data_IF_704520788672
#
_entry.id   IF_704520788672
#
_cell.length_a   1.000
_cell.length_b   1.000
_cell.length_c   1.000
_cell.angle_alpha   90.00
_cell.angle_beta   90.00
_cell.angle_gamma   90.00
#
_symmetry.space_group_name_H-M   'P 1'
#
loop_
_entity.id
_entity.type
_entity.pdbx_description
1 polymer ?
#
# COMPACT_ATOMS: atom_id res chain seq x y z
N UNK A 1 18.98 -12.97 -19.36
CA UNK A 1 18.15 -14.31 -19.23
C UNK A 1 17.16 -13.62 -19.65
N UNK A 2 16.57 -14.88 -20.21
CA UNK A 2 14.91 -14.63 -20.53
C UNK A 2 13.43 -15.17 -18.97
N UNK A 3 12.88 -14.40 -18.81
CA UNK A 3 11.72 -14.52 -18.30
C UNK A 3 11.09 -15.74 -18.72
N UNK A 4 10.78 -16.74 -18.22
CA UNK A 4 9.43 -17.38 -18.74
C UNK A 4 8.27 -17.50 -18.55
N UNK A 5 7.46 -17.60 -20.02
CA UNK A 5 6.34 -16.49 -19.93
C UNK A 5 5.26 -17.07 -19.50
N UNK A 6 5.47 -18.41 -18.84
CA UNK A 6 4.17 -19.81 -18.92
C UNK A 6 3.30 -19.20 -17.77
N UNK A 7 3.38 -18.47 -17.13
CA UNK A 7 2.22 -17.64 -15.79
C UNK A 7 2.09 -16.37 -16.29
N UNK A 8 2.36 -16.05 -17.15
CA UNK A 8 2.12 -14.38 -17.65
C UNK A 8 1.02 -14.38 -18.81
N UNK A 9 0.25 -13.12 -18.56
CA UNK A 9 -0.85 -13.01 -19.32
C UNK A 9 -0.43 -11.57 -19.45
N UNK A 10 -1.47 -11.14 -20.78
CA UNK A 10 -0.82 -10.15 -21.46
C UNK A 10 -2.32 -9.16 -21.76
N UNK A 11 -2.18 -8.14 -21.17
CA UNK A 11 -3.42 -7.22 -21.89
C UNK A 11 -2.74 -5.77 -22.12
N UNK A 12 -3.14 -5.55 -23.51
CA UNK A 12 -2.30 -4.52 -24.54
C UNK A 12 -3.37 -3.44 -24.34
N UNK A 13 -3.41 -2.57 -24.04
CA UNK A 13 -4.37 -0.89 -24.07
C UNK A 13 -3.11 -0.21 -24.35
N UNK A 14 -3.61 1.25 -25.05
CA UNK A 14 -2.90 2.52 -24.98
C UNK A 14 -3.13 3.05 -23.93
N UNK A 15 -1.91 3.79 -23.15
CA UNK A 15 -1.91 4.49 -22.11
C UNK A 15 -0.63 5.54 -22.47
N UNK A 16 -0.72 6.45 -21.85
CA UNK A 16 -0.22 7.79 -22.05
C UNK A 16 1.69 7.67 -21.41
N UNK A 17 1.63 6.65 -19.95
CA UNK A 17 2.54 6.46 -19.23
C UNK A 17 2.61 4.71 -18.77
N UNK A 18 3.71 4.38 -17.52
CA UNK A 18 3.49 2.99 -17.56
C UNK A 18 3.55 2.91 -16.08
N UNK A 19 3.65 4.14 -15.63
CA UNK A 19 3.25 3.93 -13.85
C UNK A 19 2.06 3.13 -13.27
N UNK A 20 1.80 2.22 -13.25
CA UNK A 20 0.32 1.45 -12.78
C UNK A 20 0.46 1.28 -11.41
N UNK A 21 1.33 1.72 -10.70
CA UNK A 21 1.45 2.00 -9.29
C UNK A 21 -0.59 2.85 -9.06
N UNK A 22 -0.08 4.16 -10.06
CA UNK A 22 -0.71 5.30 -9.50
C UNK A 22 -1.90 5.64 -10.82
N UNK A 23 -2.03 5.00 -11.82
CA UNK A 23 -2.81 4.90 -13.27
C UNK A 23 -3.64 3.37 -13.08
N UNK A 24 -3.04 2.55 -12.52
CA UNK A 24 -3.56 1.30 -12.22
C UNK A 24 -4.71 1.01 -11.43
N UNK A 25 -5.59 0.04 -11.53
CA UNK A 25 -6.53 -0.52 -10.32
C UNK A 25 -6.47 -1.00 -9.69
N UNK A 26 -7.19 0.00 -8.01
CA UNK A 26 -6.88 -0.75 -6.93
C UNK A 26 -7.69 -1.85 -6.78
N UNK A 27 -7.04 -2.82 -6.14
CA UNK A 27 -8.44 -4.52 -6.08
C UNK A 27 -8.78 -4.30 -4.57
N UNK A 28 -9.71 -4.52 -4.25
CA UNK A 28 -10.28 -5.00 -2.93
C UNK A 28 -11.30 -5.91 -3.08
N UNK A 29 -11.69 -6.48 -1.32
CA UNK A 29 -12.72 -7.49 -1.52
C UNK A 29 -14.42 -6.45 -1.16
N UNK A 30 -15.30 -6.86 -1.50
CA UNK A 30 -16.25 -6.32 -1.30
C UNK A 30 -16.82 -7.14 -0.34
N UNK A 31 -17.98 -6.45 0.89
CA UNK A 31 -18.34 -7.35 1.86
C UNK A 31 -19.10 -8.77 1.74
N UNK A 32 -18.88 -9.25 1.01
CA UNK A 32 -19.56 -10.49 0.26
C UNK A 32 -18.61 -11.41 -0.18
N UNK A 33 -16.62 -10.76 0.16
CA UNK A 33 -15.67 -11.68 -0.05
C UNK A 33 -15.57 -11.70 -1.73
N UNK A 34 -16.16 -10.41 -2.65
CA UNK A 34 -15.85 -10.60 -4.09
C UNK A 34 -14.62 -10.15 -4.47
N UNK A 35 -14.04 -9.97 -5.20
CA UNK A 35 -12.58 -9.50 -6.13
C UNK A 35 -13.26 -8.25 -6.70
N UNK A 36 -13.50 -6.88 -6.13
CA UNK A 36 -13.98 -5.82 -6.98
C UNK A 36 -12.62 -5.24 -7.21
N UNK A 37 -12.64 -3.64 -8.52
CA UNK A 37 -11.88 -3.15 -8.91
C UNK A 37 -12.17 -1.69 -8.12
N UNK A 38 -11.54 -0.70 -7.33
CA UNK A 38 -11.92 0.79 -7.36
C UNK A 38 -11.33 1.41 -8.93
N UNK A 39 -12.16 2.22 -9.31
CA UNK A 39 -11.69 2.59 -10.55
C UNK A 39 -11.56 4.53 -10.12
N UNK A 40 -10.35 4.26 -9.39
CA UNK A 40 -10.14 6.02 -8.89
C UNK A 40 -9.59 7.05 -9.65
N UNK A 41 -10.04 8.49 -10.30
CA UNK A 41 -9.55 9.40 -11.23
C UNK A 41 -8.03 9.69 -11.17
N UNK A 42 -7.29 9.18 -12.03
CA UNK A 42 -6.01 9.32 -12.01
C UNK A 42 -6.06 11.23 -13.13
N UNK A 43 -5.37 11.73 -12.69
CA UNK A 43 -4.82 13.38 -13.66
C UNK A 43 -3.88 13.83 -13.89
N UNK A 44 -3.06 12.86 -14.51
CA UNK A 44 -1.68 12.85 -14.47
C UNK A 44 -0.90 13.90 -13.69
N UNK A 45 -0.91 13.43 -12.16
CA UNK A 45 0.05 14.28 -11.03
C UNK A 45 -0.64 15.44 -10.97
N UNK A 46 -1.83 15.90 -10.70
CA UNK A 46 -2.37 17.20 -10.89
C UNK A 46 -2.17 17.99 -12.46
N UNK A 47 -2.06 17.31 -13.41
CA UNK A 47 -1.95 17.89 -14.66
C UNK A 47 -0.95 17.86 -15.36
N UNK A 48 0.60 17.71 -14.35
CA UNK A 48 1.54 17.83 -14.93
C UNK A 48 1.87 16.74 -15.71
N UNK A 49 1.59 16.02 -16.43
CA UNK A 49 1.71 14.84 -17.38
C UNK A 49 0.52 14.26 -18.45
N UNK A 50 0.66 14.09 -19.65
CA UNK A 50 -0.77 13.41 -20.23
C UNK A 50 -1.38 12.36 -19.36
N UNK A 51 -2.78 12.18 -19.44
CA UNK A 51 -3.08 11.19 -18.43
C UNK A 51 -4.89 10.20 -19.09
N UNK A 52 -5.08 11.07 -20.64
CA UNK A 52 -6.14 10.47 -21.07
C UNK A 52 -6.66 9.20 -20.78
N UNK A 53 -5.58 8.39 -21.36
CA UNK A 53 -5.12 6.81 -21.96
C UNK A 53 -5.31 6.52 -20.34
N UNK A 54 -4.51 6.67 -19.53
CA UNK A 54 -3.98 6.48 -18.27
C UNK A 54 -5.28 6.13 -17.41
N UNK A 55 -6.22 6.78 -17.24
CA UNK A 55 -7.31 7.13 -16.39
C UNK A 55 -8.18 6.26 -17.05
N UNK A 56 -8.15 5.49 -18.07
CA UNK A 56 -8.83 4.20 -18.25
C UNK A 56 -8.54 2.86 -18.12
N UNK A 57 -7.51 2.99 -17.47
CA UNK A 57 -6.77 1.66 -17.13
C UNK A 57 -7.74 0.89 -16.14
N UNK A 58 -7.89 1.30 -15.05
CA UNK A 58 -8.84 0.20 -14.55
C UNK A 58 -9.87 -0.51 -14.82
N UNK A 59 -10.74 0.55 -15.57
CA UNK A 59 -12.02 0.16 -16.29
C UNK A 59 -11.30 -0.79 -17.45
N UNK A 60 -10.66 -0.91 -17.88
CA UNK A 60 -9.76 -1.76 -19.20
C UNK A 60 -9.87 -3.25 -18.83
N UNK A 61 -9.29 -2.96 -17.11
CA UNK A 61 -8.30 -3.81 -16.93
C UNK A 61 -9.65 -4.89 -16.29
N UNK A 62 -10.83 -4.13 -15.74
CA UNK A 62 -11.74 -4.90 -15.41
C UNK A 62 -12.28 -5.49 -16.31
N UNK A 63 -12.78 -5.13 -17.16
CA UNK A 63 -13.39 -5.54 -18.32
C UNK A 63 -12.66 -6.82 -18.84
N UNK A 64 -11.27 -6.79 -19.36
CA UNK A 64 -10.39 -7.75 -19.42
C UNK A 64 -10.43 -9.00 -18.53
N UNK A 65 -10.66 -8.54 -16.79
CA UNK A 65 -10.63 -9.65 -16.04
C UNK A 65 -12.29 -9.92 -15.60
N UNK A 66 -13.28 -9.70 -16.61
CA UNK A 66 -14.46 -9.62 -16.10
C UNK A 66 -15.07 -9.46 -14.57
N UNK A 67 -14.04 -8.64 -14.09
CA UNK A 67 -14.75 -8.32 -12.83
C UNK A 67 -15.55 -7.05 -12.93
N UNK A 68 -16.07 -6.84 -11.59
CA UNK A 68 -17.40 -5.87 -11.07
C UNK A 68 -16.29 -4.34 -10.61
N UNK A 69 -16.35 -3.54 -11.07
CA UNK A 69 -15.72 -2.38 -10.68
C UNK A 69 -16.96 -0.98 -9.92
N UNK A 70 -15.93 0.10 -9.14
CA UNK A 70 -16.67 1.09 -9.13
C UNK A 70 -16.14 2.64 -9.71
N UNK A 71 -16.86 3.24 -10.27
CA UNK A 71 -16.13 3.78 -11.05
C UNK A 71 -15.82 5.40 -9.80
N UNK A 72 -15.06 5.95 -9.07
CA UNK A 72 -14.80 6.59 -8.41
C UNK A 72 -13.53 7.81 -9.35
N UNK A 73 -14.14 7.97 -10.65
CA UNK A 73 -13.25 9.11 -11.09
C UNK A 73 -13.23 10.82 -10.76
N UNK A 74 -14.14 10.72 -9.85
CA UNK A 74 -14.54 12.05 -9.12
C UNK A 74 -13.91 12.26 -8.07
N UNK A 75 -12.97 11.17 -7.99
CA UNK A 75 -11.94 11.27 -6.77
C UNK A 75 -10.77 10.23 -7.14
N UNK A 76 -9.37 11.82 -6.67
CA UNK A 76 -8.28 11.27 -7.57
C UNK A 76 -7.31 10.61 -6.72
N UNK A 77 -6.89 9.69 -6.86
CA UNK A 77 -6.21 9.33 -6.08
C UNK A 77 -5.15 7.74 -6.53
N UNK A 78 -3.80 8.52 -6.89
CA UNK A 78 -2.98 7.62 -7.15
C UNK A 78 -2.31 6.24 -5.97
N UNK A 79 -2.25 5.69 -6.79
CA UNK A 79 -1.90 4.06 -5.28
C UNK A 79 -0.71 4.28 -5.03
N UNK A 80 0.58 5.26 -5.10
CA UNK A 80 1.72 5.73 -4.70
C UNK A 80 1.16 6.58 -3.33
N UNK A 81 0.12 7.55 -3.43
CA UNK A 81 0.20 8.26 -2.39
C UNK A 81 -0.65 7.84 -1.08
N UNK A 82 -0.75 6.54 -1.05
CA UNK A 82 -1.61 5.81 0.24
C UNK A 82 -0.69 4.40 0.58
N UNK A 83 -0.54 4.28 1.61
CA UNK A 83 0.15 3.18 2.20
C UNK A 83 -0.51 2.79 3.29
N UNK A 84 -1.15 1.00 3.35
CA UNK A 84 -2.07 1.06 4.15
C UNK A 84 -1.83 -0.30 4.86
N UNK A 85 -2.08 -0.60 6.29
CA UNK A 85 -1.45 -1.81 7.01
C UNK A 85 -2.68 -2.96 7.09
N UNK A 86 -3.64 -3.19 6.47
CA UNK A 86 -4.43 -4.41 6.26
C UNK A 86 -5.26 -4.41 7.31
N UNK A 87 -5.37 -3.63 8.22
CA UNK A 87 -6.09 -3.25 9.59
C UNK A 87 -6.53 -2.14 9.36
N UNK A 88 -6.47 -1.48 9.19
CA UNK A 88 -7.69 -0.27 9.07
C UNK A 88 -6.66 0.55 9.66
N UNK A 89 -5.36 1.20 9.29
CA UNK A 89 -4.70 2.32 9.53
C UNK A 89 -4.31 2.62 7.67
N UNK A 90 -3.98 3.62 7.61
CA UNK A 90 -3.03 4.16 6.43
C UNK A 90 -2.25 5.63 7.05
N UNK A 91 -0.85 5.82 6.09
CA UNK A 91 -0.28 6.78 6.24
C UNK A 91 -0.52 7.72 4.87
N UNK A 92 -0.56 8.67 4.63
CA UNK A 92 -0.28 9.24 3.24
C UNK A 92 0.10 10.63 3.29
N UNK A 93 0.06 11.33 2.41
CA UNK A 93 0.91 13.01 2.26
C UNK A 93 -0.54 13.69 1.72
N UNK A 94 -0.53 15.08 2.89
CA UNK A 94 -1.73 15.75 2.21
C UNK A 94 -1.52 16.24 0.77
N UNK A 95 0.18 16.86 0.65
CA UNK A 95 0.19 17.15 -0.79
C UNK A 95 -0.18 16.60 -2.13
N UNK A 96 -0.40 15.36 -1.64
CA UNK A 96 -0.61 14.36 -3.07
C UNK A 96 -2.07 13.55 -3.15
N UNK A 97 -2.52 14.45 -2.03
CA UNK A 97 -4.59 13.48 -1.97
C UNK A 97 -4.95 14.81 -1.99
N UNK A 98 -4.64 15.58 -0.69
CA UNK A 98 -6.19 17.06 -0.54
C UNK A 98 -5.35 18.12 -1.57
N UNK A 99 -4.31 18.47 -1.83
CA UNK A 99 -3.54 19.36 -3.16
C UNK A 99 -4.91 19.79 -4.16
N UNK A 100 -4.69 20.80 -4.12
CA UNK A 100 -5.49 22.21 -4.94
C UNK A 100 -5.49 21.25 -6.44
N UNK A 101 -4.53 20.62 -7.21
CA UNK A 101 -4.71 20.33 -8.48
C UNK A 101 -4.88 18.94 -8.36
N UNK A 102 -5.18 18.05 -7.30
CA UNK A 102 -5.64 16.60 -7.03
C UNK A 102 -7.59 16.72 -6.80
N UNK A 103 -7.84 16.67 -5.36
CA UNK A 103 -8.59 17.32 -4.93
C UNK A 103 -9.64 18.61 -4.47
N UNK A 104 -9.51 19.68 -5.24
CA UNK A 104 -9.86 21.25 -4.59
C UNK A 104 -11.49 20.97 -4.04
N UNK A 105 -12.18 20.45 -4.39
CA UNK A 105 -13.66 20.30 -3.93
C UNK A 105 -13.87 19.35 -2.46
N UNK A 106 -13.10 18.81 -2.47
CA UNK A 106 -12.98 17.93 -1.03
C UNK A 106 -12.64 18.12 -0.35
N UNK A 107 -13.27 18.40 1.56
CA UNK A 107 -11.61 18.68 2.04
C UNK A 107 -11.81 17.01 2.78
N UNK A 108 -10.33 17.37 3.64
CA UNK A 108 -9.96 15.69 4.39
C UNK A 108 -10.90 15.04 5.13
N UNK A 109 -12.13 15.54 5.68
CA UNK A 109 -13.15 14.82 6.05
C UNK A 109 -14.04 14.01 5.02
N UNK A 110 -14.31 14.48 3.74
CA UNK A 110 -14.86 13.54 2.70
C UNK A 110 -14.34 12.75 2.03
N UNK A 111 -12.86 12.84 2.06
CA UNK A 111 -11.42 11.69 1.49
C UNK A 111 -11.07 10.64 2.87
N UNK A 112 -11.66 11.43 3.98
CA UNK A 112 -11.28 9.77 4.64
C UNK A 112 -12.45 9.47 4.71
N UNK A 113 -13.61 9.75 4.33
CA UNK A 113 -14.92 8.85 4.63
C UNK A 113 -14.75 8.35 2.84
N UNK A 114 -14.27 8.61 2.03
CA UNK A 114 -14.00 7.39 0.60
C UNK A 114 -13.24 6.87 1.23
N UNK A 115 -11.72 6.82 1.88
CA UNK A 115 -11.29 6.02 2.70
C UNK A 115 -11.57 5.02 3.01
N UNK A 116 -12.44 5.43 4.15
CA UNK A 116 -13.43 4.68 5.19
C UNK A 116 -14.37 3.39 4.43
N UNK A 117 -15.01 4.36 3.19
CA UNK A 117 -16.15 3.56 2.67
C UNK A 117 -15.69 2.59 1.50
N UNK A 118 -14.45 2.99 1.18
CA UNK A 118 -13.71 1.90 -0.12
C UNK A 118 -12.30 1.10 0.31
N UNK A 119 -11.56 1.81 1.19
CA UNK A 119 -10.72 1.11 1.77
C UNK A 119 -10.93 0.32 3.27
N UNK A 120 -11.60 0.16 3.97
CA UNK A 120 -11.73 0.38 5.22
C UNK A 120 -10.78 0.91 5.83
N UNK A 121 -10.49 1.69 5.69
CA UNK A 121 -9.45 3.00 6.40
C UNK A 121 -10.28 3.48 7.78
N UNK A 122 -9.81 3.61 9.07
CA UNK A 122 -10.77 3.89 10.34
C UNK A 122 -9.40 4.98 10.99
N UNK A 123 -8.21 4.39 10.59
CA UNK A 123 -6.99 5.22 11.62
C UNK A 123 -6.15 6.10 10.26
N UNK A 124 -6.41 7.43 10.63
CA UNK A 124 -5.20 8.03 9.18
C UNK A 124 -4.27 8.97 9.79
N UNK A 125 -3.18 8.78 9.44
CA UNK A 125 -1.87 8.99 9.70
C UNK A 125 -1.40 10.47 8.74
N UNK A 126 -2.10 11.49 8.77
CA UNK A 126 -1.83 12.34 8.00
C UNK A 126 -0.39 13.22 8.08
N UNK A 127 0.59 13.17 6.95
CA UNK A 127 1.76 13.85 6.99
C UNK A 127 1.30 15.08 6.22
N UNK A 128 2.32 16.34 6.27
CA UNK A 128 1.53 17.46 5.16
C UNK A 128 2.60 17.39 4.04
N UNK A 129 3.86 16.96 3.91
CA UNK A 129 4.40 16.37 2.61
C UNK A 129 4.81 18.03 1.77
N UNK A 130 4.89 17.66 0.69
CA UNK A 130 5.89 18.77 0.03
C UNK A 130 4.39 19.80 -0.35
N UNK A 131 4.24 21.01 -0.14
CA UNK A 131 3.09 22.17 -0.27
C UNK A 131 4.24 23.17 -1.08
N UNK A 132 3.90 23.08 -2.01
CA UNK A 132 4.82 24.30 -2.83
C UNK A 132 5.82 24.46 -3.86
N UNK A 133 6.92 23.20 -3.85
CA UNK A 133 7.27 22.99 -4.83
C UNK A 133 8.32 21.86 -4.71
N UNK A 134 7.58 20.71 -5.06
CA UNK A 134 8.14 19.68 -4.91
C UNK A 134 9.22 19.53 -5.86
N UNK A 135 10.26 18.78 -6.02
CA UNK A 135 11.24 18.58 -7.55
C UNK A 135 10.73 17.01 -7.78
N UNK A 136 9.55 16.73 -7.19
CA UNK A 136 8.83 15.30 -7.77
C UNK A 136 7.40 15.52 -7.65
N UNK A 137 7.09 15.31 -9.25
CA UNK A 137 5.89 15.07 -9.88
C UNK A 137 4.45 14.72 -9.24
N UNK A 138 5.30 13.90 -8.03
CA UNK A 138 4.27 13.47 -7.44
C UNK A 138 3.77 13.88 -6.28
N UNK A 139 4.62 15.23 -5.74
CA UNK A 139 3.89 15.73 -4.42
C UNK A 139 4.68 14.70 -3.42
N UNK A 140 5.26 14.16 -3.48
CA UNK A 140 5.98 13.20 -2.14
C UNK A 140 4.77 12.08 -1.62
N UNK A 141 4.90 11.33 -2.64
CA UNK A 141 4.03 9.79 -2.44
C UNK A 141 4.45 9.20 -1.30
N UNK A 142 3.99 8.55 -0.53
CA UNK A 142 4.36 7.76 0.86
C UNK A 142 4.89 6.73 0.34
N UNK A 143 5.04 5.63 -0.77
CA UNK A 143 5.36 4.63 -1.03
C UNK A 143 7.18 5.24 -1.71
N UNK A 144 7.41 6.40 -1.60
CA UNK A 144 8.93 6.71 -1.70
C UNK A 144 9.56 5.92 -0.14
N UNK A 145 8.93 6.87 0.74
CA UNK A 145 9.96 6.59 1.95
C UNK A 145 9.50 6.14 3.11
N UNK A 146 8.03 5.38 3.37
CA UNK A 146 7.06 4.83 4.11
C UNK A 146 6.61 3.68 3.61
N UNK A 147 6.74 2.07 4.47
CA UNK A 147 5.96 1.02 4.07
C UNK A 147 5.63 0.27 5.61
N UNK A 148 4.58 -0.45 5.65
CA UNK A 148 4.18 -1.33 6.45
C UNK A 148 4.69 -2.68 6.01
N UNK A 149 5.29 -3.30 7.29
CA UNK A 149 5.73 -4.65 7.04
C UNK A 149 4.07 -5.30 7.41
N UNK A 150 3.31 -5.00 8.90
CA UNK A 150 2.92 -5.56 9.16
C UNK A 150 2.23 -4.44 10.03
N UNK A 151 0.95 -4.89 10.57
CA UNK A 151 -0.19 -3.99 11.84
C UNK A 151 0.34 -3.22 12.26
N UNK A 152 1.58 -3.45 13.02
CA UNK A 152 2.52 -2.98 13.90
C UNK A 152 3.97 -2.34 13.48
N UNK A 153 4.92 -2.49 12.35
CA UNK A 153 6.06 -2.74 11.86
C UNK A 153 5.45 -1.75 10.29
N UNK A 154 6.55 -0.49 10.66
CA UNK A 154 6.68 -0.22 9.96
C UNK A 154 8.40 0.38 9.42
N UNK A 155 8.48 0.42 7.93
CA UNK A 155 10.01 0.58 7.37
C UNK A 155 9.64 2.14 6.65
N UNK A 156 10.62 2.47 7.35
CA UNK A 156 10.83 4.21 6.62
C UNK A 156 12.51 4.46 6.66
N UNK A 157 13.14 5.68 6.56
CA UNK A 157 14.43 6.01 6.54
C UNK A 157 15.15 6.70 7.87
N UNK A 158 16.02 6.87 8.04
CA UNK A 158 16.55 7.58 9.12
C UNK A 158 15.78 9.26 9.43
N UNK A 159 15.79 9.72 10.31
CA UNK A 159 14.96 10.96 10.48
C UNK A 159 16.01 12.40 9.78
N UNK A 160 17.43 11.65 9.62
CA UNK A 160 18.36 12.76 8.42
C UNK A 160 17.89 12.36 7.22
N UNK A 161 17.69 10.83 7.01
CA UNK A 161 17.65 10.72 5.45
C UNK A 161 16.23 11.53 5.02
N UNK A 162 15.00 11.14 6.12
CA UNK A 162 13.73 11.75 5.82
C UNK A 162 13.79 13.05 5.76
N UNK A 163 14.79 14.08 6.24
CA UNK A 163 15.22 15.29 5.95
C UNK A 163 15.86 15.66 4.51
N UNK A 164 16.56 14.61 4.26
CA UNK A 164 16.96 14.94 2.80
C UNK A 164 16.11 14.79 1.94
N UNK A 165 15.41 13.97 2.01
CA UNK A 165 13.92 13.79 1.26
C UNK A 165 12.98 14.64 0.96
N UNK A 166 13.33 15.28 1.72
CA UNK A 166 12.36 16.73 1.74
C UNK A 166 11.03 17.01 3.15
N UNK A 167 11.03 15.74 3.98
CA UNK A 167 10.17 15.83 4.98
C UNK A 167 10.26 16.95 6.17
N UNK A 168 9.45 17.40 6.43
CA UNK A 168 9.26 18.50 7.79
C UNK A 168 9.94 17.77 8.88
N UNK A 169 10.20 19.07 9.52
CA UNK A 169 10.38 18.06 11.26
C UNK A 169 9.06 17.85 12.47
N UNK A 170 8.19 18.28 11.37
CA UNK A 170 6.74 17.94 11.73
C UNK A 170 6.07 16.98 11.24
N UNK A 171 6.29 16.59 10.28
CA UNK A 171 6.03 15.53 9.37
C UNK A 171 6.96 14.12 10.17
N UNK A 172 7.77 14.16 10.36
CA UNK A 172 8.88 12.93 11.27
C UNK A 172 8.41 12.90 12.39
N UNK A 173 7.90 14.03 13.59
CA UNK A 173 7.41 13.94 14.40
C UNK A 173 6.06 13.18 14.97
N UNK A 174 4.74 13.81 13.81
CA UNK A 174 3.90 12.80 13.70
C UNK A 174 3.96 11.30 12.84
N UNK A 175 5.16 10.69 12.10
CA UNK A 175 5.41 9.62 11.87
C UNK A 175 6.21 9.15 12.70
N UNK A 176 6.56 9.34 13.87
CA UNK A 176 7.91 9.07 14.94
C UNK A 176 6.66 8.29 16.02
N UNK A 177 5.63 9.00 16.20
CA UNK A 177 4.57 9.27 17.21
C UNK A 177 3.09 8.77 17.05
N UNK A 178 3.04 7.93 15.51
CA UNK A 178 2.27 7.62 14.56
C UNK A 178 1.84 6.18 15.91
N UNK A 179 0.31 5.71 15.75
CA UNK A 179 -0.50 4.54 16.53
C UNK A 179 -1.25 3.65 15.67
N UNK A 180 -1.56 2.82 15.64
CA UNK A 180 -2.58 1.65 15.12
C UNK A 180 -3.72 1.97 15.55
N UNK A 181 -4.65 1.58 15.03
CA UNK A 181 -6.00 1.83 15.17
C UNK A 181 -6.41 1.47 16.59
N UNK A 182 -5.31 0.96 17.00
CA UNK A 182 -5.62 0.50 18.78
C UNK A 182 -5.38 1.14 19.66
N UNK A 183 -4.01 2.36 19.21
CA UNK A 183 -3.45 3.08 19.76
C UNK A 183 -2.71 2.77 20.55
N UNK A 184 -2.07 1.65 19.81
CA UNK A 184 -0.41 1.02 20.29
C UNK A 184 0.60 1.87 19.31
N UNK A 185 1.90 2.42 19.76
CA UNK A 185 2.76 2.31 18.93
C UNK A 185 3.61 1.93 17.59
N UNK A 186 3.79 2.25 16.57
CA UNK A 186 4.36 1.36 15.88
C UNK A 186 6.14 1.34 16.25
N UNK A 187 6.40 -0.21 16.10
CA UNK A 187 7.68 0.19 15.86
C UNK A 187 8.73 -0.02 14.20
N UNK A 188 9.85 0.59 14.34
CA UNK A 188 10.16 1.03 13.05
C UNK A 188 11.69 0.66 13.10
N UNK A 189 11.81 0.25 11.89
CA UNK A 189 13.08 -0.57 10.62
C UNK A 189 13.20 0.16 10.14
N UNK A 190 15.05 0.93 10.05
CA UNK A 190 15.23 1.97 9.18
C UNK A 190 15.91 1.04 7.95
N UNK A 191 15.77 1.56 6.88
CA UNK A 191 16.88 1.36 5.43
C UNK A 191 17.78 2.71 5.26
N UNK A 192 18.97 2.28 4.84
CA UNK A 192 19.90 3.06 4.44
C UNK A 192 18.85 3.94 3.39
N UNK A 193 19.29 5.43 2.70
CA UNK A 193 19.59 5.54 1.00
C UNK A 193 20.87 5.12 0.63
N UNK A 194 20.63 5.21 -0.61
CA UNK A 194 22.28 5.11 -1.31
C UNK A 194 23.25 6.07 -0.71
N UNK A 195 24.22 5.13 -1.05
CA UNK A 195 25.45 5.89 -0.45
C UNK A 195 26.03 7.12 -1.16
N UNK A 196 25.72 7.18 -2.88
CA UNK A 196 25.76 7.86 -3.93
C UNK A 196 24.39 8.99 -4.32
N UNK A 197 24.70 9.89 -5.11
CA UNK A 197 23.69 10.03 -6.33
C UNK A 197 23.38 9.02 -7.11
N UNK A 198 22.35 8.38 -7.45
CA UNK A 198 22.03 7.82 -8.79
C UNK A 198 22.98 8.21 -9.90
N UNK A 199 23.35 7.45 -11.02
CA UNK A 199 24.00 7.02 -12.31
C UNK A 199 23.06 6.60 -12.89
N UNK A 200 22.56 6.68 -14.53
CA UNK A 200 22.02 6.05 -15.19
C UNK A 200 23.31 4.91 -15.90
N UNK A 201 22.94 3.84 -16.62
CA UNK A 201 23.69 3.17 -17.49
C UNK A 201 24.43 3.53 -18.15
N UNK A 202 23.75 4.75 -18.73
CA UNK A 202 24.63 6.12 -19.61
C UNK A 202 25.10 7.23 -19.67
N UNK A 203 25.31 7.15 -18.00
CA UNK A 203 26.33 8.01 -16.78
C UNK A 203 25.57 9.90 -16.95
N UNK A 204 24.28 9.14 -16.78
CA UNK A 204 23.21 10.93 -16.78
C UNK A 204 23.16 10.20 -14.88
N UNK A 205 23.33 11.82 -14.55
CA UNK A 205 23.09 11.74 -13.12
C UNK A 205 22.32 12.58 -12.27
N UNK A 206 21.34 11.81 -11.50
CA UNK A 206 20.01 12.05 -10.85
C UNK A 206 20.23 13.72 -10.18
N UNK A 207 22.06 13.19 -9.40
CA UNK A 207 21.66 14.53 -8.04
C UNK A 207 20.93 14.66 -7.22
N UNK A 208 20.34 13.34 -7.23
CA UNK A 208 19.52 12.67 -5.67
C UNK A 208 20.11 11.19 -5.14
N UNK A 209 19.97 10.55 -4.34
CA UNK A 209 19.79 9.93 -3.58
C UNK A 209 18.54 8.79 -3.73
N UNK A 210 18.74 6.76 -3.75
CA UNK A 210 17.61 6.24 -4.08
C UNK A 210 17.30 5.90 -2.94
N UNK A 211 16.02 5.44 -2.75
CA UNK A 211 15.55 4.78 -1.68
C UNK A 211 14.88 3.49 -2.06
N UNK A 212 15.39 2.61 -1.11
CA UNK A 212 14.99 1.27 -1.03
C UNK A 212 13.43 0.81 -0.67
N UNK A 213 12.92 2.00 -0.07
CA UNK A 213 11.84 2.08 0.74
C UNK A 213 10.73 1.47 -0.27
N UNK A 214 10.61 1.99 -1.21
CA UNK A 214 9.82 1.41 -2.60
C UNK A 214 10.18 0.33 -3.31
N UNK A 215 9.52 -0.73 -2.20
CA UNK A 215 10.10 -2.15 -2.35
C UNK A 215 8.43 -2.52 -2.71
N UNK A 216 8.37 -3.59 -3.72
CA UNK A 216 7.47 -4.37 -3.72
C UNK A 216 6.66 -5.78 -3.18
N UNK A 217 6.13 -5.79 -2.67
CA UNK A 217 5.70 -7.49 -1.92
C UNK A 217 4.96 -8.41 -2.44
N UNK A 218 5.57 -9.42 -3.09
CA UNK A 218 4.85 -10.55 -3.83
C UNK A 218 4.63 -11.51 -2.90
N UNK A 219 3.62 -12.92 -3.54
CA UNK A 219 3.44 -13.84 -2.51
C UNK A 219 4.93 -14.50 -2.12
N UNK A 220 5.28 -14.62 -3.35
CA UNK A 220 7.29 -15.75 -2.97
C UNK A 220 7.95 -14.93 -2.55
N UNK A 221 7.94 -13.86 -2.87
CA UNK A 221 9.45 -12.52 -3.41
C UNK A 221 8.92 -11.49 -3.25
N UNK A 222 10.35 -10.58 -2.87
CA UNK A 222 9.90 -9.34 -2.23
C UNK A 222 11.05 -8.25 -3.33
N UNK A 223 10.35 -7.98 -4.31
CA UNK A 223 11.53 -6.64 -5.23
C UNK A 223 11.93 -5.83 -4.75
N UNK A 224 13.00 -5.48 -4.74
CA UNK A 224 13.69 -4.52 -4.15
C UNK A 224 14.40 -3.54 -4.92
N UNK A 225 14.19 -1.94 -4.72
CA UNK A 225 14.98 -1.38 -6.01
C UNK A 225 16.48 -1.12 -5.79
N UNK A 226 17.60 -1.40 -6.40
CA UNK A 226 18.61 -1.54 -6.08
C UNK A 226 18.95 -0.61 -7.52
N UNK A 227 20.80 0.17 -7.19
CA UNK A 227 21.51 1.05 -8.16
C UNK A 227 23.15 1.36 -8.02
N UNK A 228 23.06 -0.53 -7.99
CA UNK A 228 24.49 -0.80 -8.32
C UNK A 228 25.62 0.28 -7.17
N UNK A 229 24.84 0.70 -6.09
CA UNK A 229 25.45 1.08 -4.73
C UNK A 229 26.16 0.50 -3.74
N UNK A 230 27.02 0.42 -2.25
CA UNK A 230 27.11 0.07 -2.26
C UNK A 230 26.84 -0.32 -0.91
N UNK A 231 24.88 0.11 -0.67
CA UNK A 231 24.02 0.41 0.14
C UNK A 231 23.18 -0.69 -0.14
N UNK A 232 23.40 -1.30 -1.64
CA UNK A 232 22.14 -2.16 -1.97
C UNK A 232 22.07 -3.75 -0.84
N UNK A 233 23.75 -4.44 -0.30
CA UNK A 233 23.37 -5.17 -0.36
C UNK A 233 23.09 -5.36 1.44
N UNK A 234 22.75 -4.46 1.79
CA UNK A 234 22.75 -4.05 3.46
C UNK A 234 21.30 -4.02 3.19
N UNK A 235 20.48 -3.24 2.11
CA UNK A 235 19.50 -3.30 2.26
C UNK A 235 18.23 -4.20 2.03
N UNK A 236 19.39 -4.98 0.92
CA UNK A 236 18.50 -6.39 0.99
C UNK A 236 18.52 -7.59 2.16
N UNK A 237 19.81 -7.02 2.94
CA UNK A 237 19.85 -8.00 3.84
C UNK A 237 18.80 -7.83 5.41
N UNK A 238 18.86 -6.74 5.59
CA UNK A 238 17.74 -5.68 6.36
C UNK A 238 15.97 -6.42 5.75
N UNK A 239 15.75 -6.07 4.16
CA UNK A 239 14.58 -6.81 4.02
C UNK A 239 14.48 -8.08 4.15
N UNK A 240 15.28 -9.08 3.63
CA UNK A 240 15.28 -10.58 4.15
C UNK A 240 14.71 -11.01 5.85
N UNK A 241 15.70 -9.70 6.36
CA UNK A 241 14.97 -10.20 7.51
C UNK A 241 14.03 -10.35 8.03
N UNK A 242 13.12 -9.46 7.24
CA UNK A 242 11.80 -8.60 7.37
C UNK A 242 10.64 -9.55 7.04
N UNK A 243 11.62 -10.74 5.88
CA UNK A 243 10.09 -11.12 5.25
C UNK A 243 11.00 -12.89 4.93
N UNK A 244 11.41 -13.50 5.81
CA UNK A 244 12.31 -14.65 5.91
C UNK A 244 11.65 -15.94 5.52
N UNK A 245 10.50 -15.70 5.28
CA UNK A 245 9.60 -16.67 4.04
C UNK A 245 9.45 -16.74 2.26
N UNK A 246 10.02 -15.35 2.15
CA UNK A 246 10.55 -14.82 0.91
C UNK A 246 11.54 -14.63 0.39
N UNK A 247 11.86 -14.71 -1.35
CA UNK A 247 12.70 -14.55 -1.90
C UNK A 247 13.16 -12.83 -1.68
N UNK A 248 14.12 -12.17 -1.79
CA UNK A 248 14.04 -11.09 -1.87
C UNK A 248 15.33 -11.10 -3.18
N UNK A 249 14.69 -10.32 -4.03
CA UNK A 249 15.32 -10.09 -5.50
C UNK A 249 15.45 -8.20 -5.21
N UNK A 250 16.99 -8.13 -5.89
CA UNK A 250 17.46 -6.74 -6.06
C UNK A 250 16.68 -6.87 -7.57
N UNK A 251 16.24 -5.36 -8.43
CA UNK A 251 16.13 -4.60 -9.76
C UNK A 251 16.70 -3.45 -9.84
N UNK A 252 17.71 -3.75 -10.62
CA UNK A 252 18.09 -2.69 -10.80
C UNK A 252 17.16 -1.53 -11.75
N UNK A 253 17.06 -0.51 -10.49
CA UNK A 253 16.22 0.80 -10.74
C UNK A 253 16.94 2.21 -11.34
N UNK A 254 18.48 1.63 -11.37
CA UNK A 254 18.57 3.20 -11.60
C UNK A 254 18.54 4.27 -13.07
N UNK A 255 17.91 3.37 -14.35
CA UNK A 255 17.56 3.74 -14.92
C UNK A 255 16.08 4.49 -15.09
N UNK A 256 14.88 3.53 -14.13
CA UNK A 256 13.50 4.00 -14.04
C UNK A 256 13.69 5.11 -13.10
N UNK A 257 14.89 5.18 -12.61
CA UNK A 257 14.33 6.11 -10.90
C UNK A 257 15.12 7.91 -11.58
N UNK A 258 15.47 7.85 -12.66
CA UNK A 258 16.44 8.59 -13.52
C UNK A 258 14.37 9.10 -14.55
N UNK A 259 13.77 8.28 -14.98
CA UNK A 259 12.38 9.06 -15.33
C UNK A 259 11.27 9.27 -14.00
N UNK A 260 11.70 9.11 -12.98
CA UNK A 260 10.90 9.70 -11.95
C UNK A 260 10.43 8.51 -10.79
N UNK A 261 10.57 6.67 -10.74
CA UNK A 261 10.20 6.41 -10.09
C UNK A 261 10.68 5.05 -10.07
N UNK A 262 10.13 3.86 -8.91
CA UNK A 262 10.83 2.49 -8.78
C UNK A 262 10.51 1.43 -8.68
N UNK A 263 10.44 0.48 -8.54
CA UNK A 263 9.73 -1.03 -8.50
C UNK A 263 8.59 -0.33 -8.53
N UNK A 264 8.26 -0.02 -7.07
CA UNK A 264 6.47 -0.81 -6.49
C UNK A 264 5.56 0.65 -7.42
N UNK A 265 6.62 1.87 -8.02
CA UNK A 265 5.81 2.33 -8.83
C UNK A 265 5.22 2.07 -10.02
N UNK A 266 5.72 0.79 -10.91
CA UNK A 266 5.25 0.05 -12.10
C UNK A 266 4.74 -1.16 -11.44
N UNK A 267 4.48 -1.37 -10.54
CA UNK A 267 3.52 -2.90 -9.88
C UNK A 267 2.17 -2.13 -9.40
N UNK A 268 1.52 -3.24 -9.51
CA UNK A 268 -0.26 -2.94 -8.79
C UNK A 268 -0.41 -4.67 -8.39
N UNK A 269 -0.71 -4.74 -6.70
CA UNK A 269 -1.29 -5.99 -6.81
C UNK A 269 -2.70 -6.39 -7.07
N UNK A 270 -2.90 -7.93 -7.28
CA UNK A 270 -4.23 -8.07 -7.53
C UNK A 270 -4.12 -9.03 -6.73
N UNK A 271 -4.80 -9.34 -5.22
CA UNK A 271 -5.20 -10.24 -4.31
C UNK A 271 -5.80 -11.62 -4.65
N UNK A 272 -5.73 -13.01 -4.37
CA UNK A 272 -6.06 -14.01 -4.89
C UNK A 272 -7.49 -13.97 -4.57
N UNK A 273 -8.63 -13.87 -5.41
CA UNK A 273 -10.04 -14.27 -5.04
C UNK A 273 -10.13 -15.77 -4.21
N UNK A 274 -10.59 -15.37 -2.49
CA UNK A 274 -10.98 -16.13 -2.00
C UNK A 274 -11.83 -17.48 -1.97
N UNK A 275 -12.80 -16.85 -3.23
CA UNK A 275 -13.83 -17.70 -3.60
C UNK A 275 -13.25 -18.70 -4.84
N UNK A 276 -12.40 -19.10 -5.16
CA UNK A 276 -11.89 -20.10 -5.98
C UNK A 276 -10.78 -21.35 -5.47
N UNK A 277 -10.23 -21.07 -3.88
CA UNK A 277 -9.98 -22.30 -3.75
C UNK A 277 -10.54 -23.20 -2.79
N UNK A 278 -10.39 -24.46 -3.18
CA UNK A 278 -10.53 -25.33 -2.16
C UNK A 278 -9.45 -24.97 -1.02
N UNK A 279 -10.36 -24.44 0.30
CA UNK A 279 -9.79 -24.54 1.52
C UNK A 279 -8.41 -24.92 1.63
N UNK A 280 -7.33 -23.71 1.68
CA UNK A 280 -6.23 -24.53 2.55
C UNK A 280 -6.92 -24.22 4.08
N UNK A 281 -7.06 -25.52 4.68
CA UNK A 281 -7.22 -25.17 5.64
C UNK A 281 -6.22 -24.00 6.50
N UNK A 282 -6.81 -23.37 6.96
CA UNK A 282 -5.44 -22.66 7.25
C UNK A 282 -5.86 -23.47 9.00
N UNK A 283 -4.89 -24.24 9.36
CA UNK A 283 -5.18 -25.47 10.30
C UNK A 283 -5.86 -24.56 11.71
N UNK A 284 -6.83 -24.86 11.63
CA UNK A 284 -7.82 -24.27 13.16
C UNK A 284 -6.63 -24.30 14.16
N UNK A 285 -5.49 -23.39 14.36
CA UNK A 285 -5.17 -24.31 15.64
C UNK A 285 -6.41 -24.14 16.78
N UNK A 286 -6.15 -25.71 17.46
CA UNK A 286 -6.90 -26.31 17.92
C UNK A 286 -7.75 -25.46 19.28
N UNK A 287 -8.43 -24.25 18.82
CA UNK A 287 -8.59 -23.35 19.57
C UNK A 287 -9.77 -23.92 20.32
N UNK A 288 -10.15 -24.09 21.93
CA UNK A 288 -10.72 -24.67 22.69
C UNK A 288 -11.95 -23.73 23.01
N UNK A 289 -13.22 -23.75 22.47
CA UNK A 289 -14.33 -23.16 23.77
C UNK A 289 -14.32 -23.21 25.26
N UNK A 290 -13.56 -22.12 25.65
CA UNK A 290 -14.28 -22.12 26.73
C UNK A 290 -14.79 -21.39 27.65
N UNK A 291 -16.28 -21.10 27.07
CA UNK A 291 -16.93 -19.80 27.30
C UNK A 291 -17.89 -19.43 26.48
N UNK A 292 -19.60 -19.54 26.93
CA UNK A 292 -20.15 -18.47 26.01
C UNK A 292 -21.34 -17.90 26.72
N UNK A 293 -21.40 -16.70 26.39
CA UNK A 293 -21.63 -15.30 27.71
C UNK A 293 -22.63 -14.70 26.33
N UNK A 294 -23.46 -14.47 26.83
CA UNK A 294 -24.64 -13.08 25.94
C UNK A 294 -23.96 -11.83 26.70
N UNK A 295 -25.19 -10.83 26.12
CA UNK A 295 -24.22 -9.69 25.85
C UNK A 295 -24.57 -8.94 27.37
N UNK A 296 -24.78 -9.35 28.47
CA UNK A 296 -24.68 -8.85 30.12
C UNK A 296 -23.53 -9.51 30.22
N UNK A 297 -22.46 -10.62 30.05
CA UNK A 297 -21.53 -11.46 29.80
C UNK A 297 -22.08 -12.53 31.18
N UNK A 298 -23.08 -12.70 31.03
CA UNK A 298 -23.42 -13.81 31.65
C UNK A 298 -23.44 -15.78 31.29
N UNK A 299 -22.83 -16.36 31.66
CA UNK A 299 -22.88 -17.37 31.23
C UNK A 299 -24.45 -17.81 30.77
N UNK A 300 -24.24 -18.55 29.48
CA UNK A 300 -25.55 -18.59 29.01
C UNK A 300 -25.58 -20.06 27.36
N UNK A 301 -26.79 -21.02 27.34
CA UNK A 301 -26.63 -21.44 26.15
C UNK A 301 -27.75 -21.34 25.46
N UNK A 302 -28.56 -20.26 25.49
CA UNK A 302 -29.73 -20.00 25.02
C UNK A 302 -28.77 -19.36 23.79
N UNK A 303 -29.90 -19.96 22.53
CA UNK A 303 -29.48 -19.19 20.93
C UNK A 303 -30.11 -18.71 20.68
N UNK A 304 -31.69 -17.67 20.78
CA UNK A 304 -32.47 -16.68 20.64
C UNK A 304 -31.73 -15.65 20.92
N UNK A 305 -30.62 -15.00 21.13
CA UNK A 305 -29.86 -13.98 21.31
C UNK A 305 -28.61 -13.63 21.17
N UNK A 306 -27.69 -12.91 20.74
CA UNK A 306 -26.51 -12.57 20.49
C UNK A 306 -25.65 -13.31 21.52
N UNK A 307 -24.61 -14.08 21.29
CA UNK A 307 -24.13 -15.09 21.85
C UNK A 307 -22.18 -14.25 21.65
N UNK A 308 -21.51 -14.41 23.01
CA UNK A 308 -20.03 -14.49 22.69
C UNK A 308 -19.24 -15.94 23.00
N UNK A 309 -18.82 -15.87 22.04
CA UNK A 309 -18.08 -16.97 22.24
C UNK A 309 -16.39 -16.93 22.64
N UNK A 310 -15.63 -17.59 23.87
CA UNK A 310 -14.72 -17.05 24.36
C UNK A 310 -14.07 -18.33 23.92
N UNK A 311 -12.80 -18.26 23.60
CA UNK A 311 -11.22 -19.41 23.00
C UNK A 311 -10.37 -19.59 24.21
N UNK A 312 -9.60 -20.54 24.18
CA UNK A 312 -8.78 -20.70 25.03
C UNK A 312 -7.49 -19.41 24.65
N UNK A 313 -7.48 -19.25 23.59
CA UNK A 313 -6.28 -18.27 22.60
C UNK A 313 -6.53 -16.87 23.01
N UNK A 314 -8.07 -16.86 24.04
CA UNK A 314 -8.02 -14.97 24.44
C UNK A 314 -9.12 -14.54 23.35
N UNK A 315 -9.18 -15.53 21.98
CA UNK A 315 -9.40 -14.97 21.08
C UNK A 315 -11.47 -15.01 21.52
N UNK A 316 -12.80 -13.68 20.92
CA UNK A 316 -14.08 -13.92 21.61
C UNK A 316 -14.66 -13.87 19.75
N UNK A 317 -15.06 -14.55 19.58
CA UNK A 317 -16.37 -14.47 18.22
C UNK A 317 -17.79 -14.20 18.76
N UNK A 318 -18.33 -13.26 18.21
CA UNK A 318 -19.70 -12.87 18.76
C UNK A 318 -20.54 -13.56 17.35
N UNK A 319 -21.79 -14.52 17.84
CA UNK A 319 -22.65 -15.34 17.21
C UNK A 319 -23.93 -14.94 17.02
N UNK A 320 -24.72 -14.65 16.09
CA UNK A 320 -25.96 -14.80 16.45
C UNK A 320 -26.67 -16.32 15.58
N UNK A 321 -27.81 -16.86 16.24
CA UNK A 321 -28.27 -18.12 15.51
C UNK A 321 -29.71 -16.92 15.34
N UNK A 322 -29.76 -17.55 13.59
CA UNK A 322 -30.92 -17.04 13.28
C UNK A 322 -31.55 -18.35 12.85
N UNK A 323 -32.64 -19.05 13.44
CA UNK A 323 -33.30 -20.25 13.35
C UNK A 323 -34.40 -20.13 11.97
#
# INVERSE_FOLDING_TARGET
ASVPLTNVDFYIHPNDDYWTRDNGPIFVYDNNNNLIILDFGFNGWGGDAPYALDNQIPTLIANDLNLPYVDLDGFVLEGGSVEVDGNGSAIMTRSSITGADRNPYLTEMQIENYLTSYLGVTNFIWLDGAFGGSLDITDMHIDGFVKFVNMNTIVTMSNSDLIYWGLSTQDISILNSATDVYGSPYSFITLPLTQNNITTSWGGNVNFKGSYVNYYVANDAVLVPIYNDPNDSIALSIIQNLYPSKTVVGIDCSNMYYEGGMVHCVTQQQPISLVSTNMIQIDNYNRRLINTIDILGRETKQTDQPLFYIYDDGTVEKKMILE
#
